data_IF_863606733349
#
_entry.id   IF_863606733349
#
_cell.length_a   1.000
_cell.length_b   1.000
_cell.length_c   1.000
_cell.angle_alpha   90.00
_cell.angle_beta   90.00
_cell.angle_gamma   90.00
#
_symmetry.space_group_name_H-M   'P 1'
#
loop_
_entity.id
_entity.type
_entity.pdbx_description
1 polymer ?
#
# COMPACT_ATOMS: atom_id res chain seq x y z
N UNK A 1 -21.65 10.01 6.08
CA UNK A 1 -20.40 10.27 6.45
C UNK A 1 -19.55 10.30 5.67
N UNK A 2 -19.11 11.25 5.01
CA UNK A 2 -17.81 11.78 4.17
C UNK A 2 -16.84 10.74 3.69
N UNK A 3 -16.23 10.37 2.64
CA UNK A 3 -14.83 9.87 2.33
C UNK A 3 -13.83 10.72 2.91
N UNK A 4 -12.67 10.27 3.89
CA UNK A 4 -11.73 11.52 3.73
C UNK A 4 -11.08 11.63 2.80
N UNK A 5 -11.18 11.16 1.82
CA UNK A 5 -10.42 11.90 0.17
C UNK A 5 -11.62 11.66 -1.26
N UNK A 6 -11.77 13.08 -1.21
CA UNK A 6 -12.82 13.44 -2.43
C UNK A 6 -12.35 12.49 -4.00
N UNK A 7 -12.98 11.40 -4.02
CA UNK A 7 -12.98 10.19 -5.53
C UNK A 7 -14.05 10.31 -6.12
N UNK A 8 -13.58 11.41 -7.44
CA UNK A 8 -14.81 10.46 -8.91
C UNK A 8 -14.40 9.02 -9.17
N UNK A 9 -14.98 8.18 -9.18
CA UNK A 9 -15.06 7.16 -9.71
C UNK A 9 -15.88 7.03 -11.24
N UNK A 10 -15.03 6.85 -12.00
CA UNK A 10 -15.31 6.92 -13.55
C UNK A 10 -15.63 5.03 -13.71
N UNK A 11 -16.60 4.48 -14.20
CA UNK A 11 -17.00 3.01 -14.71
C UNK A 11 -17.73 3.05 -16.65
N UNK A 12 -17.26 2.62 -16.98
CA UNK A 12 -17.22 2.31 -18.86
C UNK A 12 -18.66 1.15 -18.55
N UNK A 13 -19.43 1.71 -19.67
CA UNK A 13 -20.68 0.71 -19.39
C UNK A 13 -20.37 -0.34 -19.51
N UNK A 14 -19.60 -0.92 -20.67
CA UNK A 14 -19.58 -2.10 -20.82
C UNK A 14 -18.77 -3.22 -19.87
N UNK A 15 -19.03 -4.31 -19.32
CA UNK A 15 -18.30 -5.03 -18.29
C UNK A 15 -16.69 -5.48 -18.14
N UNK A 16 -16.34 -5.54 -19.41
CA UNK A 16 -15.10 -5.94 -19.86
C UNK A 16 -13.82 -4.73 -19.85
N UNK A 17 -14.08 -3.37 -19.45
CA UNK A 17 -13.55 -2.28 -19.71
C UNK A 17 -13.22 -1.93 -17.72
N UNK A 18 -11.85 -1.41 -17.93
CA UNK A 18 -11.50 -1.29 -16.80
C UNK A 18 -12.23 0.16 -15.43
N UNK A 19 -12.56 0.05 -14.54
CA UNK A 19 -12.92 1.10 -14.06
C UNK A 19 -11.64 2.08 -13.40
N UNK A 20 -12.09 3.45 -13.16
CA UNK A 20 -10.92 3.66 -12.56
C UNK A 20 -11.61 4.48 -11.40
N UNK A 21 -10.49 4.89 -10.43
CA UNK A 21 -10.83 6.33 -9.12
C UNK A 21 -9.83 7.45 -9.78
N UNK A 22 -10.61 8.66 -9.32
CA UNK A 22 -9.80 9.64 -9.77
C UNK A 22 -9.93 10.87 -8.54
N UNK A 23 -8.65 10.86 -7.93
CA UNK A 23 -8.71 11.96 -7.00
C UNK A 23 -7.41 13.05 -6.96
N UNK A 24 -8.20 13.92 -6.43
CA UNK A 24 -7.14 15.05 -6.62
C UNK A 24 -6.09 15.42 -5.69
N UNK A 25 -4.84 15.78 -5.27
CA UNK A 25 -4.09 16.26 -4.34
C UNK A 25 -3.70 15.05 -3.34
N UNK A 26 -4.10 13.38 -4.07
CA UNK A 26 -4.09 12.68 -3.32
C UNK A 26 -2.23 12.50 -3.20
N UNK A 27 -1.59 13.35 -2.53
CA UNK A 27 0.18 13.09 -2.84
C UNK A 27 0.66 11.94 -1.99
N UNK A 28 -0.21 11.76 -0.90
CA UNK A 28 0.15 10.98 0.51
C UNK A 28 0.04 9.64 -0.30
N UNK A 29 -0.94 9.33 -1.05
CA UNK A 29 -1.13 7.89 -1.63
C UNK A 29 -0.12 7.65 -2.87
N UNK A 30 0.36 8.60 -3.63
CA UNK A 30 1.72 8.67 -4.14
C UNK A 30 3.09 7.92 -3.77
N UNK A 31 3.59 8.91 -2.38
CA UNK A 31 4.06 8.21 -1.93
C UNK A 31 4.35 6.92 -1.36
N UNK A 32 3.26 6.50 -0.89
CA UNK A 32 3.00 5.35 -0.28
C UNK A 32 3.38 4.47 -1.04
N UNK A 33 2.48 4.38 -2.44
CA UNK A 33 2.51 3.42 -3.46
C UNK A 33 4.05 3.49 -4.04
N UNK A 34 5.16 4.69 -3.72
CA UNK A 34 6.37 4.32 -4.47
C UNK A 34 7.28 3.42 -3.37
N UNK A 35 6.69 3.76 -1.96
CA UNK A 35 6.95 3.12 -0.82
C UNK A 35 7.03 1.61 -0.66
N UNK A 36 5.78 0.95 -1.52
CA UNK A 36 5.35 -0.48 -1.50
C UNK A 36 5.84 -1.22 -2.81
N UNK A 37 6.70 0.03 -3.69
CA UNK A 37 6.88 -0.63 -5.16
C UNK A 37 8.65 -0.68 -4.42
N UNK A 38 9.61 -0.29 -3.97
CA UNK A 38 10.77 -0.41 -3.18
C UNK A 38 10.55 -1.68 -2.13
N UNK A 39 9.51 -1.83 -1.26
CA UNK A 39 9.64 -3.16 -0.49
C UNK A 39 9.17 -4.06 -1.74
N UNK A 40 8.21 -4.24 -2.49
CA UNK A 40 8.58 -5.69 -3.88
C UNK A 40 9.96 -5.22 -4.50
N UNK A 41 10.52 -4.45 -4.70
CA UNK A 41 11.91 -4.33 -5.26
C UNK A 41 13.31 -5.01 -4.35
N UNK A 42 13.08 -4.63 -3.08
CA UNK A 42 13.86 -5.09 -2.52
C UNK A 42 13.70 -6.82 -1.75
N UNK A 43 12.61 -7.67 -1.85
CA UNK A 43 12.26 -9.00 -2.03
C UNK A 43 11.10 -9.26 -2.89
N UNK A 44 11.04 -10.54 -3.24
CA UNK A 44 10.16 -11.02 -4.46
C UNK A 44 9.08 -11.56 -3.89
N UNK A 45 9.46 -11.90 -2.44
CA UNK A 45 8.47 -13.18 -1.58
C UNK A 45 7.70 -12.44 -1.36
N UNK A 46 7.69 -10.98 -1.47
CA UNK A 46 6.89 -9.88 -0.85
C UNK A 46 5.23 -9.58 -1.91
N UNK A 47 5.77 -10.04 -3.07
CA UNK A 47 5.05 -9.64 -4.42
C UNK A 47 4.15 -11.00 -4.24
N UNK A 48 4.82 -12.06 -4.62
CA UNK A 48 4.13 -13.34 -4.27
C UNK A 48 2.86 -13.93 -3.62
N UNK A 49 3.73 -13.27 -2.29
CA UNK A 49 2.67 -13.44 -0.92
C UNK A 49 1.63 -12.46 -1.28
N UNK A 50 1.85 -11.34 -1.30
CA UNK A 50 0.64 -9.95 -1.93
C UNK A 50 -0.54 -10.83 -2.74
N UNK A 51 0.05 -11.09 -4.00
CA UNK A 51 -0.64 -11.86 -4.78
C UNK A 51 -1.64 -12.85 -4.58
N UNK A 52 -1.43 -13.82 -3.64
CA UNK A 52 -1.69 -15.02 -2.82
C UNK A 52 -3.15 -14.53 -1.58
N UNK A 53 -2.41 -14.04 -1.00
CA UNK A 53 -3.40 -13.17 0.06
C UNK A 53 -4.46 -12.21 -0.25
N UNK A 54 -4.26 -11.50 -0.77
CA UNK A 54 -4.98 -11.14 -1.96
C UNK A 54 -6.13 -11.59 -2.49
N UNK A 55 -6.00 -12.90 -3.36
CA UNK A 55 -6.69 -13.61 -3.26
C UNK A 55 -7.84 -14.46 -2.42
N UNK A 56 -6.98 -14.87 -2.30
CA UNK A 56 -7.63 -15.70 -0.65
C UNK A 56 -8.17 -14.57 0.08
N UNK A 57 -8.08 -13.57 0.46
CA UNK A 57 -8.90 -12.54 1.04
C UNK A 57 -10.00 -12.15 0.25
N UNK A 58 -9.99 -12.18 -0.91
CA UNK A 58 -11.04 -11.76 -1.99
C UNK A 58 -11.93 -13.05 -2.20
N UNK A 59 -12.01 -14.13 -2.35
CA UNK A 59 -12.50 -15.28 -1.82
C UNK A 59 -13.25 -15.18 -0.40
N UNK A 60 -12.57 -14.51 0.46
CA UNK A 60 -12.97 -14.64 1.64
C UNK A 60 -14.22 -13.32 2.29
N UNK A 61 -14.20 -12.67 0.87
CA UNK A 61 -14.83 -11.25 1.06
C UNK A 61 -14.61 -10.28 2.12
N UNK A 62 -13.20 -10.44 2.44
CA UNK A 62 -13.01 -9.41 3.25
C UNK A 62 -11.57 -9.00 2.96
N UNK A 63 -11.61 -8.09 1.33
CA UNK A 63 -10.83 -7.50 0.77
C UNK A 63 -11.80 -6.36 0.14
N UNK A 64 -12.64 -5.50 0.70
CA UNK A 64 -13.62 -4.16 0.29
C UNK A 64 -13.25 -3.59 1.50
N UNK A 65 -12.99 -2.37 1.56
CA UNK A 65 -13.14 -1.30 1.91
C UNK A 65 -14.40 -0.59 2.49
N UNK A 66 -15.28 -0.25 1.01
CA UNK A 66 -16.54 -0.26 1.01
C UNK A 66 -17.58 -0.71 2.01
N UNK A 67 -16.88 -1.90 2.04
CA UNK A 67 -18.38 -3.10 2.83
C UNK A 67 -17.40 -3.06 3.76
N UNK A 68 -16.36 -1.83 4.80
CA UNK A 68 -16.24 -2.34 6.31
C UNK A 68 -14.86 -3.14 6.23
N UNK A 69 -14.40 -3.73 4.93
CA UNK A 69 -13.37 -5.03 5.39
C UNK A 69 -12.14 -4.04 5.27
N UNK A 70 -11.21 -5.07 5.30
CA UNK A 70 -9.55 -4.58 4.45
C UNK A 70 -9.54 -4.01 3.17
N UNK A 71 -8.79 -3.25 3.30
CA UNK A 71 -7.95 -2.29 2.01
C UNK A 71 -7.07 -3.29 1.29
N UNK A 72 -6.61 -3.30 0.09
CA UNK A 72 -5.58 -4.12 -0.41
C UNK A 72 -4.24 -3.70 -0.29
N UNK A 73 -4.40 -1.97 -0.01
CA UNK A 73 -3.02 -1.62 0.73
C UNK A 73 -2.55 -2.35 2.37
N UNK A 74 -3.92 -1.97 3.34
CA UNK A 74 -3.81 -2.61 4.41
C UNK A 74 -3.92 -4.02 4.88
N UNK A 75 -3.72 -4.74 3.62
CA UNK A 75 -3.29 -6.41 3.28
C UNK A 75 -1.66 -6.20 2.92
N UNK A 76 -1.06 -5.33 2.42
CA UNK A 76 0.29 -4.87 1.67
C UNK A 76 0.70 -4.52 2.76
N UNK A 77 0.40 -3.92 3.63
CA UNK A 77 1.48 -3.13 4.75
C UNK A 77 1.52 -4.54 5.93
N UNK A 78 0.27 -5.27 5.99
CA UNK A 78 0.31 -6.43 6.85
C UNK A 78 1.28 -7.41 6.67
N UNK A 79 1.82 -7.60 5.14
CA UNK A 79 2.66 -8.45 5.09
C UNK A 79 4.00 -8.03 4.68
N UNK A 80 3.88 -6.87 4.61
CA UNK A 80 5.66 -5.97 4.95
C UNK A 80 5.74 -6.34 6.38
N UNK A 81 5.12 -5.67 7.68
CA UNK A 81 5.40 -5.92 8.59
C UNK A 81 5.65 -7.24 9.08
N UNK A 82 4.51 -8.37 8.25
CA UNK A 82 5.17 -9.50 8.65
C UNK A 82 6.54 -10.05 8.43
N UNK A 83 6.97 -9.54 7.05
CA UNK A 83 8.15 -9.46 6.74
C UNK A 83 9.64 -9.34 7.45
N UNK A 84 9.27 -7.88 7.83
CA UNK A 84 9.89 -7.41 9.02
C UNK A 84 10.12 -8.18 10.21
N UNK A 85 9.26 -8.64 10.92
CA UNK A 85 9.09 -9.74 11.72
C UNK A 85 9.42 -11.21 12.02
N UNK A 86 10.17 -11.77 11.02
CA UNK A 86 10.73 -12.57 10.88
C UNK A 86 12.19 -12.74 11.34
N UNK A 87 12.55 -14.18 11.49
CA UNK A 87 13.98 -14.49 12.34
C UNK A 87 14.54 -15.11 11.53
N UNK A 88 15.41 -14.97 10.33
CA UNK A 88 15.70 -13.75 10.46
C UNK A 88 15.00 -12.78 9.60
N UNK A 89 15.02 -11.52 9.94
CA UNK A 89 14.02 -10.44 9.09
C UNK A 89 14.13 -11.13 7.55
N UNK A 90 13.02 -10.79 7.16
CA UNK A 90 13.02 -11.18 5.61
C UNK A 90 13.17 -9.42 5.06
N UNK A 91 12.59 -8.33 5.25
CA UNK A 91 12.44 -6.77 4.94
C UNK A 91 12.70 -6.00 6.17
N UNK A 92 13.86 -5.25 5.79
CA UNK A 92 13.99 -4.44 6.24
C UNK A 92 12.95 -3.23 6.77
N UNK A 93 13.04 -2.44 7.76
CA UNK A 93 12.15 -1.18 7.89
C UNK A 93 13.36 -0.21 7.02
N UNK A 94 12.37 -0.22 5.59
CA UNK A 94 13.23 1.54 4.88
C UNK A 94 12.85 2.86 5.29
N UNK A 95 11.97 3.13 6.44
CA UNK A 95 12.14 4.56 7.11
C UNK A 95 13.28 4.08 7.93
N UNK A 96 13.32 3.53 8.99
CA UNK A 96 14.35 3.24 10.11
C UNK A 96 15.79 3.27 9.34
N UNK A 97 15.93 2.55 8.17
CA UNK A 97 17.05 2.46 7.68
C UNK A 97 18.19 3.76 6.84
N UNK A 98 16.34 5.03 6.28
CA UNK A 98 17.20 6.29 6.20
C UNK A 98 16.92 7.30 7.55
N UNK A 99 16.43 6.59 8.41
CA UNK A 99 16.62 7.09 9.88
C UNK A 99 18.32 7.22 10.68
N UNK A 100 18.37 5.93 10.43
CA UNK A 100 19.63 5.55 11.06
C UNK A 100 21.01 6.29 10.04
N UNK A 101 20.77 6.41 8.70
CA UNK A 101 21.78 6.72 7.68
C UNK A 101 21.46 8.30 7.90
N UNK A 102 20.62 8.94 8.69
CA UNK A 102 20.75 11.14 8.97
C UNK A 102 19.99 11.22 7.62
N UNK A 103 18.86 10.70 6.67
CA UNK A 103 18.59 11.13 5.61
C UNK A 103 17.53 11.70 5.90
N UNK A 104 17.49 13.32 5.16
CA UNK A 104 16.79 14.50 5.92
C UNK A 104 14.93 13.95 5.83
N UNK A 105 14.45 14.72 6.73
CA UNK A 105 13.03 14.49 6.73
C UNK A 105 12.40 14.90 5.29
N UNK A 106 11.31 14.24 4.54
CA UNK A 106 10.27 14.52 3.65
C UNK A 106 9.13 14.28 3.55
N UNK A 107 8.39 15.58 4.23
CA UNK A 107 7.17 15.85 4.46
C UNK A 107 6.40 15.99 3.49
N UNK A 108 5.47 15.10 3.52
CA UNK A 108 4.05 15.23 2.33
C UNK A 108 2.44 15.91 3.40
N UNK A 109 2.42 17.02 3.32
CA UNK A 109 0.97 16.85 4.07
C UNK A 109 1.03 16.88 5.36
N UNK A 110 1.89 17.46 6.10
CA UNK A 110 2.67 17.41 7.65
C UNK A 110 3.22 15.72 7.88
N UNK A 111 3.20 14.73 6.89
CA UNK A 111 3.73 13.42 7.27
C UNK A 111 5.30 13.17 7.05
N UNK A 112 5.97 12.91 7.69
CA UNK A 112 7.41 12.46 6.87
C UNK A 112 7.13 11.11 6.09
N UNK A 113 7.69 11.09 4.80
CA UNK A 113 7.61 10.22 4.29
C UNK A 113 9.05 9.84 3.37
N UNK A 114 10.57 9.67 4.45
CA UNK A 114 11.79 9.37 4.27
C UNK A 114 11.51 7.95 4.16
N UNK A 115 12.57 7.22 3.18
CA UNK A 115 12.63 6.06 3.19
C UNK A 115 13.79 6.00 2.29
N UNK A 116 14.75 4.78 2.33
CA UNK A 116 16.07 4.69 1.38
C UNK A 116 15.81 3.85 0.84
#
# INVERSE_FOLDING_TARGET
GGAQVPILRWAPRRSSSLACDISINNVLAVANSRLLRQYVQADDRLRRLALCVKMWARRRGINDRSRGTLSSFSLSLMLVHFLQRRQPPVLPSLQDLAAAKGYPPVFVRGADCRYC
#
